data_IF_647956966888
#
_entry.id   IF_647956966888
#
_cell.length_a   1.000
_cell.length_b   1.000
_cell.length_c   1.000
_cell.angle_alpha   90.00
_cell.angle_beta   90.00
_cell.angle_gamma   90.00
#
_symmetry.space_group_name_H-M   'P 1'
#
loop_
_entity.id
_entity.type
_entity.pdbx_description
1 polymer ?
#
# COMPACT_ATOMS: atom_id res chain seq x y z
N UNK A 1 37.78 45.54 22.40
CA UNK A 1 39.18 45.28 22.16
C UNK A 1 39.77 43.59 22.49
N UNK A 2 40.01 42.66 22.36
CA UNK A 2 40.00 41.26 23.00
C UNK A 2 41.42 41.40 23.42
N UNK A 3 41.97 40.34 24.48
CA UNK A 3 42.98 40.91 25.03
C UNK A 3 43.79 39.55 24.85
N UNK A 4 44.75 39.50 23.65
CA UNK A 4 45.65 38.52 23.00
C UNK A 4 46.48 37.97 23.70
N UNK A 5 46.80 38.26 24.54
CA UNK A 5 48.22 38.10 25.76
C UNK A 5 48.12 36.85 26.30
N UNK A 6 47.15 36.64 26.74
CA UNK A 6 46.41 35.07 26.95
C UNK A 6 46.63 34.15 26.32
N UNK A 7 46.65 33.92 25.04
CA UNK A 7 46.89 33.05 23.95
C UNK A 7 48.34 32.62 23.44
N UNK A 8 49.47 33.75 23.94
CA UNK A 8 50.80 33.50 23.81
C UNK A 8 51.28 32.10 24.62
N UNK A 9 50.99 31.99 25.99
CA UNK A 9 51.47 30.84 27.21
C UNK A 9 50.53 29.51 26.40
N UNK A 10 51.79 28.50 25.52
CA UNK A 10 51.68 27.36 24.95
C UNK A 10 50.66 26.47 26.42
N UNK A 11 51.01 26.70 27.59
CA UNK A 11 50.48 25.70 28.54
C UNK A 11 49.01 25.85 29.03
N UNK A 12 48.79 27.42 29.34
CA UNK A 12 47.13 28.08 29.13
C UNK A 12 46.29 28.00 28.03
N UNK A 13 46.93 27.86 27.32
CA UNK A 13 46.20 27.52 25.84
C UNK A 13 46.30 26.23 25.70
N UNK A 14 46.63 25.39 25.91
CA UNK A 14 46.07 23.75 25.86
C UNK A 14 45.36 23.45 27.43
N UNK A 15 45.41 24.44 28.19
CA UNK A 15 44.40 24.12 29.66
C UNK A 15 43.13 24.56 29.01
N UNK A 16 43.00 25.56 28.41
CA UNK A 16 41.77 26.01 27.49
C UNK A 16 40.96 25.74 26.95
N UNK A 17 41.90 24.26 25.72
CA UNK A 17 41.44 23.29 25.30
C UNK A 17 41.22 22.97 25.24
N UNK A 18 41.33 21.90 26.46
CA UNK A 18 40.93 20.64 27.19
C UNK A 18 39.73 21.08 27.81
N UNK A 19 39.67 22.03 28.80
CA UNK A 19 38.70 23.28 29.30
C UNK A 19 37.21 23.11 28.41
N UNK A 20 37.57 23.71 27.08
CA UNK A 20 36.72 23.65 26.11
C UNK A 20 36.18 22.32 25.47
N UNK A 21 37.19 21.43 25.33
CA UNK A 21 36.63 20.69 24.30
C UNK A 21 36.19 19.28 25.62
N UNK A 22 35.98 19.47 26.70
CA UNK A 22 35.14 18.70 27.81
C UNK A 22 34.13 19.08 28.21
N UNK A 23 33.69 20.69 28.05
CA UNK A 23 32.29 21.08 27.94
C UNK A 23 31.41 21.32 26.90
N UNK A 24 31.86 20.59 25.95
CA UNK A 24 31.83 20.70 24.00
C UNK A 24 31.26 19.48 24.59
N UNK A 25 32.10 17.89 24.76
CA UNK A 25 31.61 16.97 24.95
C UNK A 25 30.39 16.81 26.00
N UNK A 26 30.59 17.39 27.14
CA UNK A 26 29.00 17.23 28.07
C UNK A 26 27.47 18.10 27.14
N UNK A 27 28.10 18.79 26.82
CA UNK A 27 26.97 19.72 25.68
C UNK A 27 26.48 18.44 24.55
N UNK A 28 27.18 17.64 23.38
CA UNK A 28 26.90 16.74 22.96
C UNK A 28 26.34 15.61 23.43
N UNK A 29 26.41 15.45 24.63
CA UNK A 29 26.11 14.04 25.36
C UNK A 29 24.40 14.82 25.59
N UNK A 30 24.29 16.04 26.33
CA UNK A 30 22.55 16.23 26.60
C UNK A 30 22.01 16.73 25.00
N UNK A 31 22.67 16.66 23.44
CA UNK A 31 22.09 17.04 23.12
C UNK A 31 21.57 15.65 22.43
N UNK A 32 22.56 14.40 22.79
CA UNK A 32 22.24 13.72 22.10
C UNK A 32 20.74 12.54 22.99
N UNK A 33 20.78 12.91 24.28
CA UNK A 33 20.08 12.63 24.93
C UNK A 33 18.70 13.31 24.72
N UNK A 34 18.19 14.43 24.12
CA UNK A 34 17.20 15.48 24.55
C UNK A 34 17.07 14.46 22.58
N UNK A 35 17.54 14.46 21.80
CA UNK A 35 16.71 14.13 20.35
C UNK A 35 16.55 12.56 20.55
N UNK A 36 17.02 11.89 21.83
CA UNK A 36 16.61 10.55 21.77
C UNK A 36 15.27 11.22 22.47
N UNK A 37 15.26 11.74 23.26
CA UNK A 37 13.49 11.65 23.82
C UNK A 37 12.46 12.45 23.59
N UNK A 38 13.15 13.14 21.80
CA UNK A 38 12.18 14.15 20.73
C UNK A 38 11.57 13.03 20.16
N UNK A 39 12.47 11.91 19.42
CA UNK A 39 12.29 11.00 18.87
C UNK A 39 11.06 10.07 19.55
N UNK A 40 11.72 9.93 20.76
CA UNK A 40 10.58 8.72 21.47
C UNK A 40 8.98 9.66 21.51
N UNK A 41 8.83 10.73 22.13
CA UNK A 41 7.83 11.37 21.98
C UNK A 41 7.05 11.68 20.48
N UNK A 42 7.66 11.67 19.86
CA UNK A 42 7.32 11.80 18.36
C UNK A 42 6.74 10.46 17.52
N UNK A 43 7.42 8.84 18.42
CA UNK A 43 6.81 7.54 18.65
C UNK A 43 5.68 7.24 18.87
N UNK A 44 5.53 7.99 19.90
CA UNK A 44 3.95 7.19 20.96
C UNK A 44 2.91 8.53 20.18
N UNK A 45 3.26 9.46 19.56
CA UNK A 45 2.22 10.93 19.18
C UNK A 45 1.82 9.69 17.55
N UNK A 46 2.58 9.31 17.30
CA UNK A 46 2.25 8.62 15.83
C UNK A 46 1.86 7.35 15.73
N UNK A 47 1.84 6.56 17.29
CA UNK A 47 1.51 5.29 17.63
C UNK A 47 -0.26 5.10 18.31
N UNK A 48 -0.33 6.53 18.99
CA UNK A 48 -1.56 6.96 19.74
C UNK A 48 -2.42 7.53 18.72
N UNK A 49 -1.91 8.11 17.49
CA UNK A 49 -2.69 8.68 16.12
C UNK A 49 -3.52 7.20 15.66
N UNK A 50 -2.31 6.27 15.45
CA UNK A 50 -2.28 4.83 14.60
C UNK A 50 -3.85 4.28 15.27
N UNK A 51 -3.60 3.73 16.66
CA UNK A 51 -4.31 3.37 17.57
C UNK A 51 -5.76 3.94 17.35
N UNK A 52 -6.06 5.17 17.51
CA UNK A 52 -7.34 6.00 17.22
C UNK A 52 -7.70 5.54 16.19
N UNK A 53 -7.30 6.03 15.30
CA UNK A 53 -7.29 5.73 13.95
C UNK A 53 -8.04 4.47 13.44
N UNK A 54 -7.47 3.76 14.09
CA UNK A 54 -7.51 2.24 13.99
C UNK A 54 -9.24 1.76 14.52
N UNK A 55 -9.29 2.61 15.75
CA UNK A 55 -10.23 2.23 16.51
C UNK A 55 -11.17 2.91 16.23
N UNK A 56 -11.17 4.01 15.72
CA UNK A 56 -12.41 4.89 15.33
C UNK A 56 -12.88 4.34 14.06
N UNK A 57 -11.90 4.19 12.25
CA UNK A 57 -12.48 3.94 11.55
C UNK A 57 -12.18 2.51 11.40
N UNK A 58 -12.45 1.77 12.59
CA UNK A 58 -12.06 -0.08 12.12
C UNK A 58 -10.60 -0.04 11.12
N UNK A 59 -9.96 -1.72 11.46
CA UNK A 59 -9.22 -1.83 10.69
C UNK A 59 -10.39 -2.62 9.38
N UNK A 60 -9.76 -1.52 8.08
CA UNK A 60 -10.21 -2.56 7.09
C UNK A 60 -9.79 -3.47 6.37
N UNK A 61 -10.47 -4.56 6.63
CA UNK A 61 -10.21 -5.76 5.80
C UNK A 61 -10.50 -5.43 4.57
N UNK A 62 -9.56 -5.21 3.61
CA UNK A 62 -9.67 -5.03 2.58
C UNK A 62 -9.98 -6.20 1.41
N UNK A 63 -11.26 -6.96 1.87
CA UNK A 63 -11.30 -8.21 1.34
C UNK A 63 -11.10 -7.98 -0.28
N UNK A 64 -10.34 -8.44 -0.98
CA UNK A 64 -9.98 -8.31 -2.17
C UNK A 64 -10.93 -8.98 -3.04
N UNK A 65 -11.78 -8.46 -3.70
CA UNK A 65 -12.84 -9.14 -4.56
C UNK A 65 -12.46 -9.47 -5.72
N UNK A 66 -12.08 -11.12 -5.76
CA UNK A 66 -11.81 -11.33 -7.35
C UNK A 66 -12.53 -11.08 -7.97
N UNK A 67 -12.86 -9.98 -9.22
CA UNK A 67 -13.95 -9.59 -9.02
C UNK A 67 -14.52 -10.21 -10.73
N UNK A 68 -14.13 -10.93 -10.63
CA UNK A 68 -14.38 -12.38 -12.10
C UNK A 68 -13.75 -13.96 -11.67
N UNK A 69 -15.12 -14.70 -11.23
CA UNK A 69 -15.27 -16.09 -11.50
C UNK A 69 -14.21 -16.67 -12.23
N UNK A 70 -13.73 -17.72 -12.29
CA UNK A 70 -13.08 -18.25 -13.34
C UNK A 70 -13.95 -18.81 -14.57
N UNK A 71 -15.22 -19.20 -13.83
CA UNK A 71 -16.54 -19.99 -14.52
C UNK A 71 -17.23 -18.30 -15.25
N UNK A 72 -16.98 -17.24 -15.20
CA UNK A 72 -17.38 -16.18 -15.87
C UNK A 72 -16.41 -16.04 -17.29
N UNK A 73 -15.00 -16.11 -17.10
CA UNK A 73 -13.84 -16.29 -18.08
C UNK A 73 -14.16 -17.37 -18.97
N UNK A 74 -14.40 -18.29 -18.82
CA UNK A 74 -14.68 -19.89 -19.46
C UNK A 74 -16.41 -19.31 -19.95
N UNK A 75 -16.99 -18.63 -19.83
CA UNK A 75 -18.09 -18.59 -20.26
C UNK A 75 -18.43 -17.66 -21.28
N UNK A 76 -17.32 -16.33 -20.97
CA UNK A 76 -17.07 -15.50 -22.12
C UNK A 76 -16.60 -15.85 -23.35
N UNK A 77 -15.45 -16.75 -22.98
CA UNK A 77 -14.68 -18.06 -24.19
C UNK A 77 -15.74 -18.63 -25.15
N UNK A 78 -16.15 -19.33 -24.18
CA UNK A 78 -17.42 -20.17 -25.25
C UNK A 78 -18.09 -19.60 -25.64
N UNK A 79 -18.78 -18.26 -25.58
CA UNK A 79 -20.48 -17.54 -26.47
C UNK A 79 -19.19 -16.89 -27.50
N UNK A 80 -18.25 -16.61 -27.50
CA UNK A 80 -17.20 -16.20 -28.80
C UNK A 80 -17.39 -17.55 -29.70
N UNK A 81 -17.02 -18.38 -29.36
CA UNK A 81 -16.83 -19.64 -30.27
C UNK A 81 -18.43 -19.79 -30.73
N UNK A 82 -19.24 -19.69 -29.92
CA UNK A 82 -20.53 -20.14 -30.26
C UNK A 82 -21.16 -18.87 -31.69
N UNK A 83 -20.84 -17.93 -31.09
CA UNK A 83 -20.85 -16.69 -32.33
C UNK A 83 -20.15 -16.72 -33.54
N UNK A 84 -18.77 -17.15 -32.82
CA UNK A 84 -18.17 -17.52 -34.60
C UNK A 84 -18.80 -19.08 -35.30
N UNK A 85 -19.12 -19.86 -34.94
CA UNK A 85 -19.74 -21.02 -35.34
C UNK A 85 -20.93 -20.37 -35.89
N UNK A 86 -21.73 -19.58 -35.64
CA UNK A 86 -22.98 -18.85 -36.27
C UNK A 86 -22.52 -18.25 -37.48
N UNK A 87 -21.76 -17.02 -37.69
CA UNK A 87 -20.56 -16.57 -38.49
C UNK A 87 -20.69 -17.62 -39.50
N UNK A 88 -19.71 -18.54 -39.24
CA UNK A 88 -19.27 -19.53 -40.13
C UNK A 88 -20.37 -20.66 -40.71
N UNK A 89 -21.68 -20.38 -40.33
CA UNK A 89 -22.43 -21.84 -40.79
C UNK A 89 -22.84 -21.46 -42.13
N UNK A 90 -22.76 -22.79 -42.91
CA UNK A 90 -23.49 -22.64 -44.28
C UNK A 90 -24.44 -23.21 -44.61
N UNK A 91 -25.06 -23.46 -44.26
CA UNK A 91 -26.72 -24.05 -44.22
C UNK A 91 -27.47 -23.83 -43.24
N UNK A 92 -28.75 -23.41 -43.34
CA UNK A 92 -29.94 -22.66 -43.11
C UNK A 92 -29.62 -23.60 -41.46
N UNK A 93 -29.94 -25.08 -41.57
CA UNK A 93 -29.78 -26.23 -40.08
C UNK A 93 -28.75 -25.90 -39.58
N UNK A 94 -27.50 -25.36 -40.00
CA UNK A 94 -26.30 -25.57 -39.30
C UNK A 94 -25.96 -24.11 -38.53
N UNK A 95 -27.08 -22.97 -39.05
CA UNK A 95 -27.38 -21.84 -38.36
C UNK A 95 -28.45 -22.06 -37.30
N UNK A 96 -29.70 -22.55 -37.12
CA UNK A 96 -30.37 -22.64 -36.53
C UNK A 96 -30.00 -23.61 -35.44
N UNK A 97 -28.93 -24.55 -35.56
CA UNK A 97 -28.42 -25.04 -34.95
C UNK A 97 -27.49 -24.42 -34.03
N UNK A 98 -25.99 -23.87 -34.04
CA UNK A 98 -25.28 -23.16 -33.56
C UNK A 98 -26.11 -21.84 -32.97
N UNK A 99 -26.98 -21.33 -33.38
CA UNK A 99 -28.30 -20.47 -32.77
C UNK A 99 -28.67 -20.76 -31.82
N UNK A 100 -29.59 -21.74 -31.51
CA UNK A 100 -29.82 -22.53 -29.90
C UNK A 100 -28.62 -23.02 -29.23
N UNK A 101 -27.51 -23.08 -29.61
CA UNK A 101 -26.45 -23.23 -28.66
C UNK A 101 -26.02 -21.74 -27.83
N UNK A 102 -25.60 -21.27 -28.80
CA UNK A 102 -25.73 -19.19 -28.58
C UNK A 102 -26.49 -18.93 -27.30
N UNK A 103 -27.81 -19.08 -27.84
CA UNK A 103 -28.81 -18.58 -26.76
C UNK A 103 -28.68 -19.68 -25.49
N UNK A 104 -28.98 -20.67 -25.31
CA UNK A 104 -28.65 -21.23 -24.14
C UNK A 104 -27.07 -20.99 -23.32
N UNK A 105 -25.59 -20.80 -23.78
CA UNK A 105 -25.31 -20.32 -23.35
C UNK A 105 -24.99 -18.57 -22.68
N UNK A 106 -25.95 -18.30 -23.36
CA UNK A 106 -25.57 -16.51 -23.15
C UNK A 106 -27.38 -16.83 -22.04
N UNK A 107 -28.03 -17.50 -21.66
CA UNK A 107 -28.91 -17.78 -20.61
C UNK A 107 -27.82 -18.08 -19.17
N UNK A 108 -27.17 -19.16 -19.47
CA UNK A 108 -26.64 -19.40 -18.63
C UNK A 108 -25.26 -18.35 -17.76
N UNK A 109 -24.95 -17.45 -18.69
CA UNK A 109 -24.32 -16.22 -18.54
C UNK A 109 -25.17 -15.43 -17.50
N UNK A 110 -26.24 -15.20 -18.20
CA UNK A 110 -27.16 -14.13 -17.26
C UNK A 110 -27.42 -14.78 -16.03
N UNK A 111 -27.27 -16.03 -15.88
CA UNK A 111 -27.36 -16.49 -14.61
C UNK A 111 -26.20 -16.36 -13.20
N UNK A 112 -25.47 -16.76 -14.13
CA UNK A 112 -24.15 -16.44 -13.61
C UNK A 112 -24.00 -15.05 -12.86
N UNK A 113 -24.20 -14.51 -13.52
CA UNK A 113 -24.06 -12.54 -13.30
C UNK A 113 -24.87 -12.52 -12.36
N UNK A 114 -26.49 -12.38 -12.35
CA UNK A 114 -27.39 -12.43 -11.04
C UNK A 114 -26.73 -13.06 -9.87
N UNK A 115 -26.16 -14.40 -10.21
CA UNK A 115 -25.99 -14.91 -8.55
C UNK A 115 -24.20 -14.38 -8.38
N UNK A 116 -23.63 -13.83 -8.88
CA UNK A 116 -21.97 -12.85 -8.62
C UNK A 116 -22.44 -11.95 -7.70
N UNK A 117 -23.76 -11.25 -8.55
CA UNK A 117 -23.63 -10.22 -7.82
C UNK A 117 -24.73 -10.14 -6.13
N UNK A 118 -25.24 -11.68 -6.36
CA UNK A 118 -25.91 -12.10 -4.86
C UNK A 118 -25.10 -12.34 -3.70
N UNK A 119 -24.14 -12.84 -4.12
CA UNK A 119 -22.77 -13.50 -3.68
C UNK A 119 -22.02 -12.90 -2.60
N UNK A 120 -21.89 -11.08 -2.74
CA UNK A 120 -20.97 -10.64 -2.52
C UNK A 120 -21.46 -9.16 -2.46
#
# INVERSE_FOLDING_TARGET
MFNTALLRDTNKLNEFKITLNNRFGALQYLLKEEETTMEENRERIKEALTSTCQKALGRKKHHHKECISMEILDNIKERKNKKTAINNSRTRTEKVKAQAEYTEVNKQMKHLHRQENIRG
#
